data_IF_901612804907
#
_entry.id   IF_901612804907
#
_cell.length_a   1.000
_cell.length_b   1.000
_cell.length_c   1.000
_cell.angle_alpha   90.00
_cell.angle_beta   90.00
_cell.angle_gamma   90.00
#
_symmetry.space_group_name_H-M   'P 1'
#
loop_
_entity.id
_entity.type
_entity.pdbx_description
1 polymer ?
#
# COMPACT_ATOMS: atom_id res chain seq x y z
N UNK A 1 -10.42 13.79 -7.91
CA UNK A 1 -11.63 14.25 -7.54
C UNK A 1 -12.50 15.56 -8.83
N UNK A 2 -11.31 16.45 -8.63
CA UNK A 2 -11.81 17.32 -9.90
C UNK A 2 -12.20 17.38 -11.26
N UNK A 3 -11.59 16.03 -11.46
CA UNK A 3 -12.26 15.50 -12.60
C UNK A 3 -13.35 14.51 -12.44
N UNK A 4 -13.61 14.17 -11.74
CA UNK A 4 -15.01 13.58 -11.75
C UNK A 4 -15.89 14.35 -11.28
N UNK A 5 -15.71 15.45 -10.18
CA UNK A 5 -16.76 15.85 -9.69
C UNK A 5 -16.26 17.61 -10.00
N UNK A 6 -16.20 18.27 -10.92
CA UNK A 6 -15.21 19.45 -11.62
C UNK A 6 -16.05 20.71 -10.67
N UNK A 7 -17.64 20.79 -10.34
CA UNK A 7 -18.18 21.51 -9.78
C UNK A 7 -19.08 21.48 -8.06
N UNK A 8 -18.06 20.40 -7.73
CA UNK A 8 -19.01 19.78 -6.13
C UNK A 8 -17.14 20.04 -5.63
N UNK A 9 -17.58 21.20 -4.63
CA UNK A 9 -15.94 21.30 -3.87
C UNK A 9 -15.72 20.50 -2.68
N UNK A 10 -17.35 19.66 -2.47
CA UNK A 10 -17.48 19.03 -0.95
C UNK A 10 -16.42 17.35 -1.62
N UNK A 11 -16.78 16.79 -2.59
CA UNK A 11 -16.03 15.98 -3.63
C UNK A 11 -14.60 16.07 -3.62
N UNK A 12 -14.25 17.42 -3.64
CA UNK A 12 -12.79 18.01 -3.71
C UNK A 12 -12.22 17.94 -2.30
N UNK A 13 -12.47 18.54 -1.92
CA UNK A 13 -11.84 18.69 -0.36
C UNK A 13 -11.61 17.27 0.55
N UNK A 14 -13.08 16.66 0.10
CA UNK A 14 -12.64 15.17 1.08
C UNK A 14 -11.73 14.48 1.33
N UNK A 15 -10.91 14.09 0.39
CA UNK A 15 -10.20 12.88 0.38
C UNK A 15 -8.63 14.23 1.20
N UNK A 16 -8.59 15.21 1.25
CA UNK A 16 -7.69 15.79 1.89
C UNK A 16 -8.25 15.88 3.09
N UNK A 17 -9.55 15.77 3.56
CA UNK A 17 -10.20 16.05 5.11
C UNK A 17 -9.68 14.80 5.60
N UNK A 18 -9.80 13.63 4.71
CA UNK A 18 -9.31 12.06 5.63
C UNK A 18 -8.12 11.98 5.81
N UNK A 19 -7.31 12.60 4.91
CA UNK A 19 -5.80 12.57 4.97
C UNK A 19 -5.36 13.78 6.41
N UNK A 20 -6.32 14.43 6.02
CA UNK A 20 -5.39 15.61 7.38
C UNK A 20 -6.37 14.97 8.81
N UNK A 21 -7.26 14.60 9.09
CA UNK A 21 -7.80 13.96 10.11
C UNK A 21 -6.88 12.76 10.38
N UNK A 22 -6.36 11.85 9.72
CA UNK A 22 -5.72 11.07 9.93
C UNK A 22 -4.11 10.99 10.12
N UNK A 23 -3.64 12.22 9.79
CA UNK A 23 -2.65 12.66 10.25
C UNK A 23 -2.44 12.58 11.81
N UNK A 24 -3.96 13.31 12.42
CA UNK A 24 -3.86 12.90 13.91
C UNK A 24 -3.96 11.79 15.17
N UNK A 25 -4.62 10.91 13.93
CA UNK A 25 -5.12 9.58 14.31
C UNK A 25 -3.69 8.47 14.53
N UNK A 26 -2.58 8.78 13.27
CA UNK A 26 -0.93 8.47 13.36
C UNK A 26 -0.36 9.24 14.48
N UNK A 27 -0.41 9.97 14.58
CA UNK A 27 0.33 10.81 15.86
C UNK A 27 0.18 9.88 17.53
N UNK A 28 -1.45 9.86 17.48
CA UNK A 28 -2.36 9.11 18.76
C UNK A 28 -1.85 7.91 18.67
N UNK A 29 -1.46 7.11 17.17
CA UNK A 29 -0.99 6.18 17.35
C UNK A 29 0.61 5.46 18.20
N UNK A 30 1.09 6.52 17.54
CA UNK A 30 2.44 6.47 17.94
C UNK A 30 2.55 6.36 19.45
N UNK A 31 2.12 6.78 20.24
CA UNK A 31 1.85 6.48 21.97
C UNK A 31 1.56 5.46 22.49
N UNK A 32 0.98 4.66 21.40
CA UNK A 32 0.38 3.47 22.26
C UNK A 32 1.78 2.48 21.66
N UNK A 33 2.88 2.36 21.10
CA UNK A 33 4.10 2.13 20.50
C UNK A 33 5.10 1.94 21.64
N UNK A 34 4.54 1.05 23.24
CA UNK A 34 4.93 0.77 23.80
C UNK A 34 5.73 -0.85 24.59
N UNK A 35 7.00 -1.37 24.62
CA UNK A 35 7.38 -2.41 24.93
C UNK A 35 6.37 -3.10 26.27
N UNK A 36 5.67 -4.28 26.21
CA UNK A 36 4.68 -4.70 27.35
C UNK A 36 5.70 -5.59 28.12
N UNK A 37 5.18 -6.15 28.96
CA UNK A 37 5.54 -7.07 29.90
C UNK A 37 6.06 -8.75 29.47
N UNK A 38 5.45 -8.95 27.95
CA UNK A 38 5.83 -10.10 26.78
C UNK A 38 7.51 -9.56 26.21
N UNK A 39 7.79 -8.11 25.83
CA UNK A 39 8.97 -7.88 25.30
C UNK A 39 9.01 -7.85 24.09
N UNK A 40 7.49 -8.68 23.70
CA UNK A 40 7.74 -8.83 21.78
C UNK A 40 7.97 -7.27 21.27
N UNK A 41 8.33 -7.00 20.61
CA UNK A 41 8.77 -5.69 19.90
C UNK A 41 7.85 -5.96 18.57
N UNK A 42 7.43 -6.48 17.45
CA UNK A 42 6.56 -6.72 16.55
C UNK A 42 5.40 -6.74 16.97
N UNK A 43 5.08 -6.95 17.98
CA UNK A 43 3.32 -6.53 19.44
C UNK A 43 3.36 -5.00 19.26
N UNK A 44 4.16 -4.47 20.09
CA UNK A 44 4.38 -3.05 20.43
C UNK A 44 4.48 -2.38 18.80
N UNK A 45 5.14 -2.42 17.82
CA UNK A 45 4.73 -1.78 16.76
C UNK A 45 3.22 -1.87 16.22
N UNK A 46 2.37 -2.80 16.32
CA UNK A 46 1.09 -3.15 16.02
C UNK A 46 0.40 -2.80 16.58
N UNK A 47 0.33 -2.65 18.05
CA UNK A 47 -0.37 -2.15 19.14
C UNK A 47 -0.46 0.09 18.82
N UNK A 48 0.78 0.19 17.94
CA UNK A 48 0.79 1.76 17.63
C UNK A 48 -0.83 1.75 16.12
N UNK A 49 0.02 0.81 15.17
CA UNK A 49 -0.78 0.62 13.82
C UNK A 49 -2.12 0.47 13.94
N UNK A 50 -2.52 -0.77 14.92
CA UNK A 50 -4.13 -1.13 15.10
C UNK A 50 -4.66 0.02 16.03
N UNK A 51 -4.36 0.77 16.38
CA UNK A 51 -4.96 1.97 17.39
C UNK A 51 -4.69 3.09 16.43
N UNK A 52 -3.93 3.51 15.47
CA UNK A 52 -4.23 4.36 14.53
C UNK A 52 -5.35 4.36 13.71
N UNK A 53 -5.16 2.93 13.46
CA UNK A 53 -6.71 2.49 11.84
C UNK A 53 -7.46 2.87 12.58
N UNK A 54 -7.70 2.34 14.15
CA UNK A 54 -9.11 2.20 14.70
C UNK A 54 -9.81 3.61 14.99
N UNK A 55 -8.67 4.28 15.27
CA UNK A 55 -8.99 5.77 15.51
C UNK A 55 -9.30 6.23 14.28
N UNK A 56 -8.77 6.15 13.03
CA UNK A 56 -9.10 6.14 11.60
C UNK A 56 -10.29 6.08 11.14
N UNK A 57 -10.73 4.78 11.95
CA UNK A 57 -11.73 4.40 11.20
C UNK A 57 -13.31 4.90 11.56
N UNK A 58 -12.80 5.30 13.39
CA UNK A 58 -13.94 6.15 14.22
C UNK A 58 -14.06 7.86 13.27
N UNK A 59 -12.86 8.42 13.08
CA UNK A 59 -13.40 9.51 12.74
C UNK A 59 -13.36 9.73 11.46
N UNK A 60 -13.19 8.61 10.40
CA UNK A 60 -13.92 8.96 9.37
C UNK A 60 -15.46 9.12 8.80
N UNK A 61 -16.30 8.54 9.89
CA UNK A 61 -17.49 8.72 10.35
C UNK A 61 -17.55 10.09 10.37
N UNK A 62 -17.69 10.85 10.91
CA UNK A 62 -17.97 12.26 11.19
C UNK A 62 -17.74 12.93 10.39
N UNK A 63 -16.43 12.72 9.82
CA UNK A 63 -15.48 13.73 8.85
C UNK A 63 -16.28 13.28 7.38
N UNK A 64 -16.41 11.97 6.85
CA UNK A 64 -17.59 11.97 5.74
C UNK A 64 -19.17 12.47 6.01
N UNK A 65 -19.66 12.52 7.30
CA UNK A 65 -21.02 13.37 7.59
C UNK A 65 -20.83 14.80 7.62
N UNK A 66 -19.55 15.27 7.74
CA UNK A 66 -19.16 16.84 8.13
C UNK A 66 -19.37 17.51 6.79
N UNK A 67 -18.41 16.57 5.99
CA UNK A 67 -17.95 17.29 4.64
C UNK A 67 -19.05 16.47 3.48
N UNK A 68 -19.69 15.51 3.77
CA UNK A 68 -20.38 15.26 2.36
C UNK A 68 -21.96 15.15 2.62
N UNK A 69 -22.23 15.10 4.16
CA UNK A 69 -23.50 14.44 4.47
C UNK A 69 -23.34 12.72 3.99
N UNK A 70 -24.22 12.02 5.03
CA UNK A 70 -24.18 11.24 4.86
C UNK A 70 -25.01 10.07 3.82
N UNK A 71 -26.44 11.01 4.19
CA UNK A 71 -27.67 10.60 3.33
C UNK A 71 -27.39 11.79 1.92
N UNK A 72 -26.51 12.49 1.66
CA UNK A 72 -26.57 13.00 0.24
C UNK A 72 -26.57 11.88 -0.53
N UNK A 73 -27.05 12.26 -1.86
CA UNK A 73 -26.67 11.29 -2.95
C UNK A 73 -25.65 12.00 -3.87
N UNK A 74 -24.81 11.17 -4.54
CA UNK A 74 -23.82 11.68 -5.92
C UNK A 74 -24.19 11.00 -6.89
N UNK A 75 -23.86 11.21 -7.82
CA UNK A 75 -23.97 10.72 -9.29
C UNK A 75 -22.80 10.65 -9.90
N UNK A 76 -22.18 9.64 -10.36
CA UNK A 76 -20.72 9.58 -11.35
C UNK A 76 -21.26 8.79 -12.88
N UNK A 77 -21.83 9.05 -13.86
CA UNK A 77 -21.99 8.95 -14.92
C UNK A 77 -23.16 8.28 -14.79
N UNK A 78 -22.92 6.70 -14.95
CA UNK A 78 -24.30 5.32 -14.84
C UNK A 78 -24.22 5.28 -13.04
N UNK A 79 -23.75 5.54 -12.25
CA UNK A 79 -24.01 5.66 -11.07
C UNK A 79 -24.19 6.35 -10.00
N UNK A 80 -25.29 6.34 -9.20
CA UNK A 80 -25.74 6.98 -8.13
C UNK A 80 -25.06 5.95 -6.98
N UNK A 81 -24.61 6.96 -5.64
CA UNK A 81 -24.31 6.15 -4.22
C UNK A 81 -24.36 7.67 -3.54
N UNK A 82 -24.93 7.20 -2.42
CA UNK A 82 -24.64 8.09 -0.93
C UNK A 82 -23.46 8.41 -0.38
N UNK A 83 -23.12 9.07 0.65
CA UNK A 83 -21.93 9.62 1.02
C UNK A 83 -21.47 8.57 2.41
N UNK A 84 -22.63 7.98 2.50
CA UNK A 84 -22.21 6.95 3.67
C UNK A 84 -21.44 5.70 2.79
N UNK A 85 -22.29 5.35 1.36
CA UNK A 85 -21.22 4.44 0.57
C UNK A 85 -19.68 4.49 0.93
N UNK A 86 -19.25 5.53 0.80
CA UNK A 86 -17.85 6.31 0.59
C UNK A 86 -17.04 6.24 1.60
N UNK A 87 -18.11 6.19 3.04
CA UNK A 87 -17.79 5.55 4.05
C UNK A 87 -17.01 4.03 4.06
N UNK A 88 -17.70 3.71 3.34
CA UNK A 88 -17.76 1.83 3.25
C UNK A 88 -16.46 1.84 2.55
N UNK A 89 -16.65 2.83 1.60
CA UNK A 89 -15.23 2.59 0.66
C UNK A 89 -13.84 2.56 1.44
N UNK A 90 -13.93 3.86 2.28
CA UNK A 90 -13.11 3.80 3.00
C UNK A 90 -12.38 2.80 4.25
N UNK A 91 -13.61 2.25 5.01
CA UNK A 91 -13.65 1.27 5.69
C UNK A 91 -12.81 -0.32 4.86
N UNK A 92 -13.32 -0.12 3.69
CA UNK A 92 -12.72 -1.61 2.55
C UNK A 92 -11.24 -1.14 2.53
N UNK A 93 -10.87 -0.12 2.24
CA UNK A 93 -9.23 0.45 2.09
C UNK A 93 -9.06 0.18 3.69
N UNK A 94 -8.89 0.39 4.91
CA UNK A 94 -8.38 0.30 6.09
C UNK A 94 -8.31 -1.46 6.16
N UNK A 95 -9.37 -1.91 5.85
CA UNK A 95 -9.51 -3.54 5.85
C UNK A 95 -8.46 -4.39 4.96
N UNK A 96 -8.47 -3.48 3.77
CA UNK A 96 -7.42 -4.19 2.74
C UNK A 96 -6.19 -4.01 3.63
N UNK A 97 -5.64 -3.05 3.89
CA UNK A 97 -4.45 -2.43 4.49
C UNK A 97 -4.02 -3.44 5.48
N UNK A 98 -5.09 -4.10 6.66
CA UNK A 98 -4.73 -4.92 7.30
C UNK A 98 -4.30 -6.33 6.97
N UNK A 99 -4.94 -6.62 5.58
CA UNK A 99 -4.53 -8.12 5.45
C UNK A 99 -3.65 -7.70 4.83
N UNK A 100 -3.32 -6.63 3.92
CA UNK A 100 -2.12 -6.91 3.40
C UNK A 100 -0.55 -6.87 4.54
N UNK A 101 -0.91 -6.28 5.23
CA UNK A 101 0.39 -5.91 6.36
C UNK A 101 0.27 -7.87 6.83
N UNK A 102 -0.76 -8.12 7.63
CA UNK A 102 -0.64 -10.04 8.43
C UNK A 102 -0.58 -10.67 7.34
N UNK A 103 -1.05 -10.59 5.48
CA UNK A 103 0.05 -11.77 4.73
C UNK A 103 1.49 -11.64 4.42
N UNK A 104 1.67 -9.99 4.75
CA UNK A 104 3.37 -9.98 4.18
C UNK A 104 3.83 -10.48 5.51
N UNK A 105 3.61 -10.10 6.80
CA UNK A 105 3.81 -10.92 7.91
C UNK A 105 4.31 -12.47 7.86
N UNK A 106 3.48 -12.91 7.15
CA UNK A 106 3.07 -14.71 7.22
C UNK A 106 4.54 -14.64 6.47
N UNK A 107 4.64 -13.99 5.06
CA UNK A 107 5.43 -14.37 4.00
C UNK A 107 7.11 -14.15 4.43
N UNK A 108 7.14 -13.12 5.73
CA UNK A 108 8.58 -12.71 6.04
C UNK A 108 9.06 -12.68 7.50
N UNK A 109 7.79 -13.05 8.28
CA UNK A 109 8.29 -13.19 9.97
C UNK A 109 8.73 -14.81 9.99
N UNK A 110 10.08 -14.69 10.87
CA UNK A 110 10.63 -15.62 10.93
C UNK A 110 10.19 -17.04 11.83
N UNK A 111 8.89 -16.93 12.58
CA UNK A 111 7.92 -17.80 13.00
C UNK A 111 7.45 -18.67 11.94
N UNK A 112 7.01 -18.43 10.74
CA UNK A 112 6.35 -18.78 9.87
C UNK A 112 6.98 -19.97 8.65
N UNK A 113 5.99 -20.95 8.45
CA UNK A 113 6.56 -21.94 7.31
C UNK A 113 7.23 -20.93 5.97
N UNK A 114 7.22 -19.90 5.52
CA UNK A 114 7.75 -19.88 4.36
C UNK A 114 9.43 -19.50 5.01
N UNK A 115 9.49 -18.57 5.73
CA UNK A 115 10.95 -17.82 6.28
C UNK A 115 11.58 -19.89 6.54
N UNK A 116 10.99 -20.48 7.83
CA UNK A 116 11.28 -21.20 7.83
C UNK A 116 11.91 -22.45 6.86
N UNK A 117 11.31 -22.72 5.60
CA UNK A 117 11.41 -23.46 4.47
C UNK A 117 12.64 -22.73 4.07
N UNK A 118 12.90 -21.79 3.46
CA UNK A 118 14.11 -20.82 2.89
C UNK A 118 15.28 -20.94 3.62
N UNK A 119 15.06 -20.91 4.83
CA UNK A 119 16.13 -21.30 5.89
C UNK A 119 16.87 -22.83 5.81
N UNK A 120 15.90 -23.57 6.01
CA UNK A 120 15.91 -25.16 5.86
C UNK A 120 16.78 -25.44 4.57
N UNK A 121 16.52 -24.89 3.45
CA UNK A 121 16.81 -25.00 1.90
C UNK A 121 18.53 -24.39 2.16
N UNK A 122 18.97 -23.50 3.00
CA UNK A 122 20.44 -23.39 3.01
C UNK A 122 21.34 -24.20 3.65
N UNK A 123 20.70 -25.29 4.30
CA UNK A 123 21.51 -26.51 4.47
C UNK A 123 22.00 -27.23 3.89
N UNK A 124 21.39 -27.26 2.41
CA UNK A 124 21.42 -27.94 1.34
C UNK A 124 22.32 -27.47 0.02
N UNK A 125 22.32 -26.15 0.21
CA UNK A 125 23.62 -25.55 -0.75
C UNK A 125 23.22 -24.08 -1.11
N UNK A 126 23.65 -23.59 -1.54
CA UNK A 126 23.82 -22.00 -1.98
C UNK A 126 22.40 -21.99 -3.10
N UNK A 127 22.59 -22.71 -4.28
CA UNK A 127 21.52 -22.88 -5.32
C UNK A 127 20.29 -23.18 -4.47
N UNK A 128 20.26 -24.45 -4.20
CA UNK A 128 18.64 -24.59 -3.58
C UNK A 128 17.72 -23.69 -2.66
N UNK A 129 18.96 -22.66 -1.82
CA UNK A 129 18.42 -21.35 -0.87
C UNK A 129 18.03 -20.72 -2.05
N UNK A 130 18.39 -20.24 -3.24
CA UNK A 130 18.26 -19.31 -3.87
C UNK A 130 16.73 -20.07 -4.57
N UNK A 131 16.99 -20.73 -5.43
CA UNK A 131 15.58 -21.44 -5.68
C UNK A 131 14.18 -21.32 -4.89
N UNK A 132 14.42 -21.47 -3.46
CA UNK A 132 13.18 -21.90 -2.41
C UNK A 132 12.94 -20.48 -2.41
N UNK A 133 14.21 -18.98 -2.33
CA UNK A 133 13.40 -18.15 -1.90
C UNK A 133 12.69 -17.17 -3.07
N UNK A 134 13.72 -17.94 -4.69
CA UNK A 134 12.39 -17.48 -5.46
C UNK A 134 11.11 -18.02 -5.77
N UNK A 135 10.93 -19.25 -4.99
CA UNK A 135 9.58 -20.35 -5.23
C UNK A 135 9.07 -19.63 -4.28
N UNK A 136 9.00 -19.37 -2.66
CA UNK A 136 8.32 -18.20 -1.90
C UNK A 136 8.22 -17.07 -2.19
N UNK A 137 8.32 -16.27 -2.92
CA UNK A 137 8.53 -14.74 -3.63
C UNK A 137 7.26 -15.10 -4.75
N UNK A 138 7.34 -15.58 -5.39
CA UNK A 138 6.44 -16.09 -6.67
C UNK A 138 5.38 -16.42 -5.75
N UNK A 139 5.11 -17.53 -4.53
CA UNK A 139 4.12 -17.68 -4.08
C UNK A 139 2.97 -16.65 -3.11
N UNK A 140 4.17 -15.67 -2.43
CA UNK A 140 3.73 -14.64 -1.67
C UNK A 140 2.79 -13.64 -2.96
N UNK A 141 2.78 -13.31 -4.25
CA UNK A 141 2.05 -12.51 -4.92
C UNK A 141 0.67 -13.15 -4.87
N UNK A 142 0.09 -14.59 -4.64
CA UNK A 142 -1.51 -14.48 -4.79
C UNK A 142 -1.78 -14.28 -4.13
N UNK A 143 -2.08 -14.34 -2.41
CA UNK A 143 -2.43 -13.75 -1.80
C UNK A 143 -3.19 -11.85 -1.82
N UNK A 144 -1.49 -11.41 -1.59
CA UNK A 144 -1.93 -9.73 -1.84
C UNK A 144 -2.22 -9.57 -3.11
N UNK A 145 -2.15 -10.29 -3.73
CA UNK A 145 -3.41 -10.13 -5.40
C UNK A 145 -4.42 -10.00 -5.51
N UNK A 146 -5.47 -11.23 -4.86
CA UNK A 146 -6.81 -11.23 -4.46
C UNK A 146 -6.86 -10.72 -3.98
N UNK A 147 -6.83 -10.05 -2.77
CA UNK A 147 -7.03 -8.61 -1.81
C UNK A 147 -7.39 -7.52 -2.29
N UNK A 148 -6.26 -7.67 -3.92
CA UNK A 148 -6.56 -6.10 -4.81
C UNK A 148 -7.50 -6.39 -5.40
N UNK A 149 -7.51 -7.10 -5.85
CA UNK A 149 -8.44 -7.42 -6.90
C UNK A 149 -10.22 -7.53 -6.23
N UNK A 150 -10.35 -8.35 -4.79
CA UNK A 150 -11.70 -8.04 -3.66
C UNK A 150 -11.98 -6.87 -3.99
N UNK A 151 -10.96 -6.47 -3.16
CA UNK A 151 -10.79 -4.66 -3.16
C UNK A 151 -11.68 -3.74 -4.02
N UNK A 152 -10.87 -3.92 -5.23
CA UNK A 152 -10.90 -2.97 -6.45
C UNK A 152 -12.36 -3.25 -6.80
N UNK A 153 -13.36 -4.81 -7.08
CA UNK A 153 -14.53 -5.21 -7.03
C UNK A 153 -15.64 -4.58 -6.12
N UNK A 154 -15.68 -4.86 -4.50
CA UNK A 154 -16.16 -4.26 -4.10
C UNK A 154 -16.40 -2.64 -4.04
N UNK A 155 -15.52 -2.34 -3.82
CA UNK A 155 -15.26 -0.54 -3.64
C UNK A 155 -15.71 0.30 -4.76
N UNK A 156 -15.47 -0.65 -6.39
CA UNK A 156 -16.07 -0.22 -7.57
C UNK A 156 -17.87 -0.59 -7.62
N UNK A 157 -18.01 -1.85 -7.02
CA UNK A 157 -19.85 -2.11 -6.75
C UNK A 157 -20.52 -1.04 -5.90
N UNK A 158 -19.79 -0.50 -4.79
CA UNK A 158 -20.54 0.02 -3.92
C UNK A 158 -20.49 1.66 -4.84
N UNK A 159 -19.49 2.23 -5.28
CA UNK A 159 -19.22 3.68 -5.61
C UNK A 159 -18.82 4.30 -7.20
N UNK A 160 -18.25 3.29 -7.75
CA UNK A 160 -17.58 3.13 -8.96
C UNK A 160 -16.33 3.73 -8.62
N UNK A 161 -15.52 3.97 -9.77
CA UNK A 161 -14.12 4.80 -9.76
C UNK A 161 -14.12 5.36 -8.71
N UNK A 162 -14.67 6.09 -8.46
CA UNK A 162 -14.91 7.36 -7.05
C UNK A 162 -14.65 6.67 -5.57
N UNK A 163 -15.66 5.26 -5.46
CA UNK A 163 -15.30 4.50 -4.42
C UNK A 163 -13.39 4.14 -4.01
N UNK A 164 -13.07 3.32 -5.34
CA UNK A 164 -11.83 2.69 -5.36
C UNK A 164 -10.64 4.07 -5.13
N UNK A 165 -10.90 5.23 -5.69
CA UNK A 165 -10.09 6.30 -4.98
C UNK A 165 -10.26 6.72 -3.60
N UNK A 166 -11.38 6.53 -3.00
CA UNK A 166 -11.15 6.44 -1.65
C UNK A 166 -11.19 4.99 -0.71
N UNK A 167 -10.97 4.34 -1.59
CA UNK A 167 -9.99 3.29 -0.64
C UNK A 167 -8.76 3.18 -0.39
N UNK A 168 -8.36 3.86 -2.08
CA UNK A 168 -6.73 4.36 -1.45
C UNK A 168 -6.41 5.62 -1.00
N UNK A 169 -7.58 6.38 -0.94
CA UNK A 169 -7.20 7.75 -0.01
C UNK A 169 -6.74 7.50 1.20
N UNK A 170 -7.74 6.36 1.88
CA UNK A 170 -7.80 5.88 3.71
C UNK A 170 -7.25 4.96 3.60
N UNK A 171 -6.12 4.42 2.59
CA UNK A 171 -5.45 3.20 3.07
C UNK A 171 -3.85 4.05 3.26
N UNK A 172 -3.68 5.43 2.13
CA UNK A 172 -3.02 6.33 2.34
C UNK A 172 -2.38 7.00 3.35
N UNK A 173 -3.99 7.26 4.21
CA UNK A 173 -4.41 8.23 4.89
C UNK A 173 -3.22 7.60 6.20
N UNK A 174 -3.15 5.94 6.84
CA UNK A 174 -2.32 5.41 7.76
C UNK A 174 -0.90 5.69 7.18
N UNK A 175 -0.59 6.00 6.25
CA UNK A 175 1.36 6.63 5.82
C UNK A 175 1.80 6.89 6.88
N UNK A 176 1.55 7.99 7.61
CA UNK A 176 2.25 8.28 8.49
C UNK A 176 2.58 7.29 9.36
N UNK A 177 2.32 6.42 10.52
CA UNK A 177 2.23 5.26 10.95
C UNK A 177 2.97 4.20 10.50
N UNK A 178 3.05 3.42 9.28
CA UNK A 178 3.32 2.77 8.16
C UNK A 178 4.68 2.87 7.68
N UNK A 179 5.20 4.81 7.53
CA UNK A 179 6.24 4.83 6.96
C UNK A 179 7.48 5.04 8.38
N UNK A 180 6.75 5.41 9.84
CA UNK A 180 7.36 5.15 11.20
C UNK A 180 7.61 3.52 10.86
N UNK A 181 6.95 2.78 10.79
CA UNK A 181 7.63 1.11 10.85
C UNK A 181 8.35 1.13 9.83
N UNK A 182 8.39 1.62 8.58
CA UNK A 182 9.45 1.53 7.72
C UNK A 182 10.55 2.18 7.95
N UNK A 183 10.63 2.97 8.83
CA UNK A 183 11.94 3.67 8.91
C UNK A 183 12.58 3.10 10.46
N UNK A 184 11.74 2.43 10.68
CA UNK A 184 12.30 1.74 12.18
C UNK A 184 13.76 0.27 11.91
N UNK A 185 12.96 -0.14 10.74
CA UNK A 185 13.77 -1.17 9.94
C UNK A 185 15.33 -0.10 9.43
N UNK A 186 15.51 0.40 8.65
CA UNK A 186 16.83 0.47 8.64
C UNK A 186 17.65 1.47 9.94
N UNK A 187 16.98 1.87 10.97
CA UNK A 187 17.53 2.51 12.04
C UNK A 187 18.19 1.00 12.73
N UNK A 188 17.42 0.37 12.69
CA UNK A 188 18.15 -1.16 13.42
C UNK A 188 18.62 -1.81 12.83
N UNK A 189 18.49 -1.96 11.59
CA UNK A 189 19.90 -2.60 10.88
C UNK A 189 21.08 -1.91 10.75
N UNK A 190 20.90 -0.67 10.95
CA UNK A 190 22.53 0.29 10.93
C UNK A 190 22.57 0.39 12.66
N UNK A 191 21.95 0.19 13.23
CA UNK A 191 22.63 -0.04 14.92
C UNK A 191 23.04 -2.01 15.22
N UNK A 192 22.72 -2.48 14.19
CA UNK A 192 23.18 -4.05 14.33
C UNK A 192 24.71 -3.75 14.02
N UNK A 193 24.60 -3.22 12.49
CA UNK A 193 26.06 -3.33 11.49
C UNK A 193 27.09 -2.21 12.38
N UNK A 194 26.86 -1.17 13.27
CA UNK A 194 27.62 -0.20 14.08
C UNK A 194 27.77 -1.19 15.40
N UNK A 195 27.28 -1.90 15.94
CA UNK A 195 27.63 -3.27 16.92
C UNK A 195 28.39 -4.07 16.62
N UNK A 196 27.98 -4.65 15.91
CA UNK A 196 29.00 -5.39 14.83
C UNK A 196 30.83 -4.99 14.60
N UNK A 197 30.61 -3.55 13.57
CA UNK A 197 31.98 -3.42 13.30
C UNK A 197 32.51 -2.72 14.50
N UNK A 198 32.01 -2.15 15.31
CA UNK A 198 32.78 -1.37 16.80
C UNK A 198 32.78 -3.08 17.71
N UNK A 199 32.47 -3.86 17.58
CA UNK A 199 32.74 -4.90 18.08
C UNK A 199 32.28 -4.56 19.88
N UNK A 200 31.22 -4.47 19.79
CA UNK A 200 30.41 -4.13 20.86
C UNK A 200 30.26 -5.56 22.07
N UNK A 201 29.67 -5.54 23.31
CA UNK A 201 29.37 -6.10 24.12
C UNK A 201 28.20 -7.32 23.53
N UNK A 202 28.86 -8.85 23.75
CA UNK A 202 27.57 -9.76 23.07
C UNK A 202 26.27 -8.97 24.02
N UNK A 203 25.93 -8.37 25.26
CA UNK A 203 24.45 -8.01 25.41
C UNK A 203 24.34 -6.87 24.78
N UNK A 204 24.88 -6.15 24.38
CA UNK A 204 24.47 -4.94 23.07
C UNK A 204 23.98 -5.94 21.75
N UNK A 205 25.04 -6.91 21.47
CA UNK A 205 24.77 -7.53 19.92
C UNK A 205 23.29 -8.51 19.98
N UNK A 206 22.87 -8.74 21.52
CA UNK A 206 21.70 -9.59 21.52
C UNK A 206 20.62 -8.62 21.32
N UNK A 207 20.68 -7.67 21.88
CA UNK A 207 19.81 -6.31 21.77
C UNK A 207 19.55 -6.51 20.50
N UNK A 208 20.69 -5.94 19.56
CA UNK A 208 20.33 -5.17 18.56
C UNK A 208 20.29 -6.46 17.66
N UNK A 209 20.62 -7.13 17.43
CA UNK A 209 20.20 -8.39 16.45
C UNK A 209 18.45 -8.74 16.78
N UNK A 210 18.24 -8.36 18.29
CA UNK A 210 16.71 -8.78 18.55
C UNK A 210 15.72 -7.62 17.44
N UNK A 211 16.08 -6.67 17.58
CA UNK A 211 15.63 -5.25 16.74
C UNK A 211 15.18 -5.72 15.67
N UNK A 212 16.65 -6.01 14.92
CA UNK A 212 17.11 -5.97 13.31
C UNK A 212 16.24 -7.11 12.65
N UNK A 213 16.34 -8.30 13.24
CA UNK A 213 15.17 -9.10 13.45
C UNK A 213 13.74 -9.10 12.79
N UNK A 214 13.02 -7.77 14.17
CA UNK A 214 11.71 -7.03 13.36
C UNK A 214 11.65 -6.26 12.48
N UNK A 215 12.91 -5.35 12.30
CA UNK A 215 13.12 -4.27 11.36
C UNK A 215 13.30 -5.25 9.80
N UNK A 216 13.68 -6.41 9.80
CA UNK A 216 13.59 -6.91 8.44
C UNK A 216 11.98 -7.36 8.17
N UNK A 217 11.07 -7.80 9.02
CA UNK A 217 10.13 -7.93 8.78
C UNK A 217 9.16 -6.41 8.43
N UNK A 218 9.18 -5.67 9.40
CA UNK A 218 8.75 -4.00 9.48
C UNK A 218 8.95 -3.61 7.94
N UNK A 219 10.33 -3.89 7.27
CA UNK A 219 10.15 -3.38 5.83
C UNK A 219 9.67 -4.08 4.92
N UNK A 220 9.69 -5.31 4.97
CA UNK A 220 8.78 -6.17 4.09
C UNK A 220 7.41 -5.70 4.13
N UNK A 221 6.75 -5.32 5.47
CA UNK A 221 5.17 -5.62 5.95
C UNK A 221 4.73 -4.10 4.71
N UNK A 222 5.40 -2.81 5.29
CA UNK A 222 5.43 -1.40 4.68
C UNK A 222 5.81 -1.66 3.13
N UNK A 223 6.52 -2.57 2.59
CA UNK A 223 6.58 -2.81 1.02
C UNK A 223 5.05 -3.23 0.45
N UNK A 224 4.81 -4.20 1.07
CA UNK A 224 3.61 -4.64 0.87
C UNK A 224 2.14 -4.07 0.87
N UNK A 225 2.13 -2.90 1.68
CA UNK A 225 1.18 -2.00 2.05
C UNK A 225 1.32 -0.92 0.39
N UNK A 226 2.52 -0.74 0.59
CA UNK A 226 2.85 0.64 -0.77
C UNK A 226 2.25 -0.05 -2.01
N UNK A 227 2.75 -1.12 -2.01
CA UNK A 227 2.40 -2.27 -3.63
C UNK A 227 0.94 -2.35 -3.19
N UNK A 228 0.27 -2.77 -2.56
CA UNK A 228 -1.30 -2.49 -2.76
C UNK A 228 -2.21 -1.59 -3.05
N UNK A 229 -1.82 -0.31 -2.20
CA UNK A 229 -2.01 1.31 -2.31
C UNK A 229 -2.05 1.28 -3.99
N UNK A 230 -0.77 1.27 -4.19
CA UNK A 230 -0.45 1.64 -5.93
C UNK A 230 -1.02 0.68 -7.09
N UNK A 231 -1.37 -0.47 -6.45
CA UNK A 231 -2.20 -1.38 -7.67
C UNK A 231 -3.66 -1.01 -7.76
N UNK A 232 -4.36 -0.32 -6.80
CA UNK A 232 -5.47 0.19 -6.29
C UNK A 232 -5.36 1.63 -7.15
N UNK A 233 -4.44 2.52 -6.94
CA UNK A 233 -3.84 3.56 -7.27
C UNK A 233 -3.61 3.85 -8.24
N UNK A 234 -3.25 2.69 -9.49
CA UNK A 234 -2.64 2.64 -10.68
C UNK A 234 -4.12 2.91 -11.70
N UNK A 235 -5.12 2.41 -11.24
CA UNK A 235 -6.43 2.20 -11.78
C UNK A 235 -7.09 3.67 -11.99
N UNK A 236 -7.17 4.44 -10.47
CA UNK A 236 -7.75 5.51 -10.66
C UNK A 236 -7.07 6.55 -11.19
N UNK A 237 -5.47 6.42 -11.34
CA UNK A 237 -4.42 7.20 -12.09
C UNK A 237 -5.01 7.38 -13.60
N UNK A 238 -5.12 6.20 -14.26
CA UNK A 238 -5.39 5.38 -15.45
C UNK A 238 -6.58 5.93 -16.20
N UNK A 239 -7.47 5.57 -15.30
CA UNK A 239 -8.94 6.54 -15.05
C UNK A 239 -9.14 8.13 -15.02
N UNK A 240 -8.15 8.68 -14.67
CA UNK A 240 -8.02 10.36 -14.63
C UNK A 240 -7.59 10.52 -15.87
N UNK A 241 -6.63 9.62 -15.99
CA UNK A 241 -5.59 10.42 -17.46
C UNK A 241 -6.62 9.68 -18.59
N UNK A 242 -7.46 8.70 -18.56
CA UNK A 242 -8.55 8.76 -19.61
C UNK A 242 -9.39 9.91 -19.63
N UNK A 243 -10.27 10.50 -19.08
CA UNK A 243 -10.69 11.10 -18.63
C UNK A 243 -10.72 12.63 -19.16
N UNK A 244 -9.23 13.09 -18.63
CA UNK A 244 -8.32 14.23 -19.54
C UNK A 244 -7.91 14.33 -20.54
N UNK A 245 -7.86 13.29 -21.61
CA UNK A 245 -7.76 13.51 -22.58
C UNK A 245 -9.01 13.17 -23.13
N UNK A 246 -10.22 12.90 -22.88
CA UNK A 246 -11.95 13.00 -23.29
C UNK A 246 -12.07 14.51 -22.99
N UNK A 247 -11.53 15.26 -22.38
CA UNK A 247 -11.56 15.94 -21.90
C UNK A 247 -11.02 17.20 -22.99
N UNK A 248 -9.55 17.00 -23.21
CA UNK A 248 -9.12 18.00 -23.72
C UNK A 248 -9.59 17.84 -25.50
N UNK A 249 -9.47 16.80 -25.68
CA UNK A 249 -10.81 16.41 -27.56
C UNK A 249 -11.18 16.98 -27.41
N UNK A 250 -12.05 17.39 -26.71
CA UNK A 250 -13.17 18.25 -26.81
C UNK A 250 -12.72 19.96 -26.87
N UNK A 251 -11.89 20.32 -26.41
CA UNK A 251 -11.29 21.65 -26.64
C UNK A 251 -10.67 22.41 -27.89
N UNK A 252 -11.24 23.23 -28.23
CA UNK A 252 -10.89 23.90 -29.73
C UNK A 252 -9.46 24.40 -29.66
N UNK A 253 -9.23 24.14 -30.59
CA UNK A 253 -7.43 24.69 -30.47
C UNK A 253 -6.70 23.55 -29.73
N UNK A 254 -6.78 22.67 -28.67
CA UNK A 254 -5.84 21.68 -28.38
C UNK A 254 -5.13 20.86 -29.26
N UNK A 255 -4.36 20.33 -28.65
CA UNK A 255 -3.60 19.17 -29.73
C UNK A 255 -4.31 18.11 -29.72
N UNK A 256 -5.14 17.78 -29.31
CA UNK A 256 -5.69 16.65 -29.20
C UNK A 256 -7.04 16.73 -29.59
N UNK A 257 -7.49 17.82 -30.31
CA UNK A 257 -8.67 18.02 -30.61
C UNK A 257 -8.98 17.17 -31.33
N UNK A 258 -10.21 16.66 -31.53
CA UNK A 258 -10.89 15.45 -32.09
C UNK A 258 -10.32 13.87 -32.15
N UNK A 259 -9.36 13.64 -30.86
CA UNK A 259 -8.58 12.43 -30.96
C UNK A 259 -9.82 11.52 -30.17
N UNK A 260 -10.00 10.09 -30.40
CA UNK A 260 -11.27 9.59 -30.03
C UNK A 260 -9.96 8.65 -29.42
N UNK A 261 -9.92 8.60 -28.25
CA UNK A 261 -9.05 7.85 -27.08
C UNK A 261 -9.64 6.13 -26.52
N UNK A 262 -9.56 5.36 -27.38
CA UNK A 262 -9.68 4.28 -26.43
C UNK A 262 -8.59 3.26 -26.55
N UNK A 263 -8.44 2.88 -25.34
CA UNK A 263 -7.74 1.56 -24.69
C UNK A 263 -8.05 0.36 -25.06
N UNK A 264 -8.39 -0.09 -26.44
CA UNK A 264 -8.61 -1.69 -26.88
C UNK A 264 -7.52 -2.56 -27.70
N UNK A 265 -7.71 -3.45 -26.68
CA UNK A 265 -6.31 -4.34 -26.49
C UNK A 265 -6.64 -5.02 -27.86
N UNK A 266 -7.31 -4.85 -28.80
CA UNK A 266 -7.01 -5.18 -30.14
C UNK A 266 -6.39 -4.31 -30.87
N UNK A 267 -6.00 -3.07 -30.44
CA UNK A 267 -5.18 -2.15 -31.02
C UNK A 267 -3.66 -2.39 -30.59
N UNK A 268 -2.75 -2.75 -32.07
CA UNK A 268 -1.78 -2.96 -31.87
C UNK A 268 -0.74 -2.24 -31.19
N UNK A 269 -0.84 -0.54 -31.06
CA UNK A 269 -0.13 0.57 -30.32
C UNK A 269 -0.24 0.24 -28.60
N UNK A 270 -1.64 -0.27 -28.02
CA UNK A 270 -1.81 -0.19 -26.87
C UNK A 270 -1.35 -1.75 -26.43
N UNK A 271 -1.11 -2.61 -27.29
CA UNK A 271 -0.46 -3.74 -26.78
C UNK A 271 1.01 -3.93 -26.73
N UNK A 272 1.91 -2.71 -27.59
CA UNK A 272 3.44 -2.34 -27.57
C UNK A 272 3.25 -1.42 -26.26
N UNK A 273 2.50 -0.58 -25.53
CA UNK A 273 2.85 -0.20 -24.59
C UNK A 273 2.96 -0.86 -23.33
N UNK A 274 1.76 -1.86 -23.27
CA UNK A 274 1.39 -3.17 -22.09
C UNK A 274 2.84 -3.74 -22.11
N UNK A 275 3.50 -4.40 -23.37
CA UNK A 275 4.68 -5.12 -23.00
C UNK A 275 5.97 -4.37 -23.09
N UNK A 276 6.23 -3.10 -22.86
CA UNK A 276 7.46 -2.04 -22.95
C UNK A 276 6.76 -1.80 -21.38
N UNK A 277 5.80 -1.98 -20.92
CA UNK A 277 5.42 -0.76 -19.70
C UNK A 277 5.41 -2.60 -18.81
N UNK A 278 5.46 -3.52 -19.09
CA UNK A 278 5.98 -5.10 -18.55
C UNK A 278 7.17 -4.93 -18.56
N UNK A 279 7.57 -4.96 -19.87
CA UNK A 279 9.42 -4.87 -19.74
C UNK A 279 10.46 -4.24 -18.87
N UNK A 280 9.81 -2.74 -18.16
CA UNK A 280 10.41 -2.38 -17.34
C UNK A 280 10.95 -2.34 -16.36
N UNK A 281 10.41 -3.42 -15.62
CA UNK A 281 10.41 -3.77 -14.26
C UNK A 281 11.45 -4.41 -14.16
N UNK A 282 11.28 -5.32 -15.18
CA UNK A 282 12.06 -6.61 -15.20
C UNK A 282 13.67 -6.09 -15.52
N UNK A 283 13.63 -5.44 -16.04
CA UNK A 283 14.80 -4.78 -16.83
C UNK A 283 15.40 -4.02 -15.50
N UNK A 284 14.65 -3.39 -14.91
CA UNK A 284 15.37 -2.14 -13.66
C UNK A 284 15.46 -3.51 -12.70
N UNK A 285 15.11 -4.50 -12.23
CA UNK A 285 15.57 -5.55 -11.34
C UNK A 285 16.27 -6.34 -11.62
N UNK A 286 16.58 -6.74 -13.02
CA UNK A 286 17.92 -7.65 -13.40
C UNK A 286 19.41 -6.16 -13.12
N UNK A 287 19.29 -4.91 -13.38
CA UNK A 287 20.21 -3.89 -13.38
C UNK A 287 20.60 -4.03 -11.63
N UNK A 288 19.48 -3.67 -11.19
CA UNK A 288 19.31 -3.84 -9.54
C UNK A 288 20.29 -4.81 -8.57
N UNK A 289 19.40 -6.15 -9.29
CA UNK A 289 20.73 -7.65 -8.28
C UNK A 289 21.70 -7.11 -8.72
N UNK A 290 22.45 -6.39 -10.03
CA UNK A 290 23.21 -6.97 -10.22
C UNK A 290 23.98 -6.22 -9.88
N UNK A 291 23.98 -4.69 -9.39
CA UNK A 291 24.47 -3.69 -8.94
C UNK A 291 24.46 -4.26 -7.62
N UNK A 292 23.91 -4.77 -6.72
CA UNK A 292 24.21 -5.39 -5.75
C UNK A 292 25.05 -6.22 -5.44
N UNK A 293 24.76 -7.50 -6.80
CA UNK A 293 26.08 -8.63 -6.55
C UNK A 293 27.81 -8.16 -7.15
N UNK A 294 27.91 -7.51 -7.68
CA UNK A 294 28.78 -5.79 -7.94
C UNK A 294 29.35 -5.52 -6.05
N UNK A 295 28.69 -4.77 -5.36
CA UNK A 295 28.75 -4.66 -4.10
C UNK A 295 29.05 -5.23 -3.19
#
# INVERSE_FOLDING_TARGET
>A
SSIFFPNDMSMMIYPLTIGGACILTSIIGTFFVRLGNSKNVMNALYKGFIVSALASLIILYPVTDYVLGLENIYTLKDKSFAGIDLYYCGVIGLVITGLLIWVTEYYTGTNYRPVKSVASSSTTGHGTNVIQGLAISLEATAIPALIIVAGILLTNNIAGLYGIAIAVTTMLALAGMVVALDAYGPVTDNAGGIAEMSKLPNNVRKTTDALDAVGNTTKAVTKGYAIGSAGLGALVLFAAYTEDIKHFSKVAGSKLEGIIVTFDLSNPYVVVGLLIGGMLPYLFGSMGMQAVGRA
#
